data_IF_195412523662
#
_entry.id   IF_195412523662
#
_cell.length_a   1.000
_cell.length_b   1.000
_cell.length_c   1.000
_cell.angle_alpha   90.00
_cell.angle_beta   90.00
_cell.angle_gamma   90.00
#
_symmetry.space_group_name_H-M   'P 1'
#
loop_
_entity.id
_entity.type
_entity.pdbx_description
1 polymer ?
#
# COMPACT_ATOMS: atom_id res chain seq x y z
N UNK A 1 24.21 14.55 27.70
CA UNK A 1 22.90 13.96 26.92
C UNK A 1 22.56 14.95 26.38
N UNK A 2 21.74 14.94 25.28
CA UNK A 2 21.70 15.82 23.97
C UNK A 2 20.32 16.18 24.80
N UNK A 3 20.07 17.67 24.35
CA UNK A 3 18.78 18.28 25.13
C UNK A 3 17.62 17.97 24.08
N UNK A 4 17.90 17.61 23.15
CA UNK A 4 16.61 16.85 21.69
C UNK A 4 17.95 15.95 21.04
N UNK A 5 16.90 14.68 21.52
CA UNK A 5 17.44 13.56 20.13
C UNK A 5 16.17 12.99 19.93
N UNK A 6 16.57 11.94 18.86
CA UNK A 6 15.53 11.37 18.21
C UNK A 6 15.74 9.61 19.73
N UNK A 7 14.68 9.21 19.93
CA UNK A 7 14.96 7.94 19.86
C UNK A 7 14.80 6.94 19.11
N UNK A 8 15.79 6.66 18.70
CA UNK A 8 16.20 5.79 17.58
C UNK A 8 14.66 4.72 17.16
N UNK A 9 14.96 4.27 18.52
CA UNK A 9 13.35 2.94 18.21
C UNK A 9 12.14 3.34 17.84
N UNK A 10 12.06 4.50 18.24
CA UNK A 10 10.67 5.37 18.11
C UNK A 10 10.77 6.24 16.42
N UNK A 11 11.72 6.72 16.31
CA UNK A 11 11.90 7.14 14.68
C UNK A 11 11.98 6.19 13.69
N UNK A 12 12.54 4.70 13.94
CA UNK A 12 13.07 3.98 13.17
C UNK A 12 10.74 3.12 12.89
N UNK A 13 10.21 3.62 13.90
CA UNK A 13 8.87 3.17 13.72
C UNK A 13 7.83 3.60 13.54
N UNK A 14 8.36 5.18 13.81
CA UNK A 14 7.08 6.04 13.91
C UNK A 14 6.71 6.75 12.93
N UNK A 15 6.59 6.14 11.46
CA UNK A 15 6.21 6.12 10.20
C UNK A 15 5.04 5.48 9.46
N UNK A 16 4.31 5.62 8.43
CA UNK A 16 3.41 4.96 8.05
C UNK A 16 3.83 4.98 6.77
N UNK A 17 4.19 3.99 6.27
CA UNK A 17 4.45 3.78 4.41
C UNK A 17 3.26 3.82 3.60
N UNK A 18 3.25 3.57 2.62
CA UNK A 18 2.39 4.53 1.93
C UNK A 18 2.82 4.02 0.38
N UNK A 19 1.99 2.64 -0.30
CA UNK A 19 2.21 1.85 -1.36
C UNK A 19 2.17 2.60 -2.55
N UNK A 20 3.23 2.85 -3.34
CA UNK A 20 3.00 3.91 -4.44
C UNK A 20 1.69 3.44 -5.76
N UNK A 21 1.51 2.04 -5.15
CA UNK A 21 0.07 2.03 -6.16
C UNK A 21 -1.28 2.82 -5.45
N UNK A 22 -0.71 3.13 -4.82
CA UNK A 22 -1.53 3.91 -3.81
C UNK A 22 -2.17 4.97 -4.14
N UNK A 23 -0.73 5.57 -4.55
CA UNK A 23 -0.51 7.11 -4.72
C UNK A 23 -0.71 7.14 -6.74
N UNK A 24 -0.40 6.07 -7.14
CA UNK A 24 -0.56 6.46 -8.71
C UNK A 24 -1.69 6.05 -8.81
N UNK A 25 -2.44 5.27 -8.63
CA UNK A 25 -4.09 4.27 -9.27
C UNK A 25 -5.29 5.19 -8.53
N UNK A 26 -5.05 5.54 -7.13
CA UNK A 26 -6.12 5.72 -6.09
C UNK A 26 -6.15 7.28 -5.69
N UNK A 27 -5.34 7.64 -5.43
CA UNK A 27 -5.17 8.96 -5.05
C UNK A 27 -5.62 10.00 -5.91
N UNK A 28 -4.99 9.99 -7.02
CA UNK A 28 -4.97 11.52 -8.32
C UNK A 28 -6.61 11.54 -8.50
N UNK A 29 -6.96 10.48 -8.24
CA UNK A 29 -8.67 10.78 -8.97
C UNK A 29 -9.77 11.06 -7.53
N UNK A 30 -8.87 10.63 -6.62
CA UNK A 30 -9.87 11.04 -5.11
C UNK A 30 -10.26 12.35 -4.38
N UNK A 31 -11.13 12.74 -3.69
CA UNK A 31 -10.94 14.21 -3.40
C UNK A 31 -10.09 14.39 -2.56
N UNK A 32 -9.28 15.10 -1.86
CA UNK A 32 -8.35 15.56 -1.00
C UNK A 32 -8.51 15.26 0.07
N UNK A 33 -9.91 15.33 0.50
CA UNK A 33 -10.46 14.92 2.35
C UNK A 33 -10.81 13.52 2.49
N UNK A 34 -11.03 12.81 1.12
CA UNK A 34 -10.80 11.41 1.33
C UNK A 34 -9.58 11.00 1.31
N UNK A 35 -8.49 10.91 0.58
CA UNK A 35 -7.22 10.87 0.36
C UNK A 35 -6.77 10.82 2.49
N UNK A 36 -6.97 11.86 3.22
CA UNK A 36 -6.67 12.18 3.83
C UNK A 36 -7.33 11.46 5.32
N UNK A 37 -8.54 11.12 4.98
CA UNK A 37 -9.26 9.86 5.71
C UNK A 37 -8.10 8.76 5.61
N UNK A 38 -8.11 8.56 4.55
CA UNK A 38 -7.42 6.76 3.94
C UNK A 38 -5.60 7.05 4.69
N UNK A 39 -5.11 8.23 4.46
CA UNK A 39 -3.52 8.15 5.31
C UNK A 39 -4.07 8.05 6.80
N UNK A 40 -4.86 8.74 7.32
CA UNK A 40 -5.11 8.67 8.96
C UNK A 40 -5.58 7.16 9.44
N UNK A 41 -6.49 6.49 8.57
CA UNK A 41 -6.63 5.03 8.99
C UNK A 41 -5.54 3.78 8.66
N UNK A 42 -4.80 4.21 7.49
CA UNK A 42 -3.84 3.71 7.55
C UNK A 42 -2.23 3.99 8.42
N UNK A 43 -2.36 4.83 9.28
CA UNK A 43 -1.52 5.31 9.70
C UNK A 43 -2.46 4.56 11.44
N UNK A 44 -3.42 4.52 11.74
CA UNK A 44 -4.46 3.64 12.62
C UNK A 44 -4.16 2.04 12.18
N UNK A 45 -4.07 1.55 11.27
CA UNK A 45 -3.68 -0.04 10.88
C UNK A 45 -2.28 0.01 11.48
N UNK A 46 -0.98 0.78 10.70
CA UNK A 46 0.08 0.35 11.47
C UNK A 46 0.32 1.05 13.30
N UNK A 47 0.07 1.81 13.49
CA UNK A 47 -0.16 1.71 15.17
C UNK A 47 -1.53 2.40 15.72
N UNK A 48 -1.84 0.97 16.45
CA UNK A 48 -2.97 0.92 16.83
C UNK A 48 -3.52 1.99 17.77
N UNK A 49 -4.74 2.75 18.23
CA UNK A 49 -4.66 3.09 19.25
C UNK A 49 -6.29 3.20 19.39
N UNK A 50 -5.94 2.10 21.07
CA UNK A 50 -7.24 1.47 21.24
C UNK A 50 -8.84 2.60 21.65
N UNK A 51 -8.25 4.03 21.87
CA UNK A 51 -8.89 5.00 22.38
C UNK A 51 -9.83 5.43 20.87
N UNK A 52 -9.19 4.91 19.48
CA UNK A 52 -9.84 6.04 18.15
C UNK A 52 -10.81 5.16 18.15
N UNK A 53 -12.15 6.28 17.18
CA UNK A 53 -13.68 5.96 17.16
C UNK A 53 -13.42 6.63 15.84
N UNK A 54 -14.33 6.52 15.53
CA UNK A 54 -15.05 7.58 14.14
C UNK A 54 -15.16 9.10 14.47
N UNK A 55 -15.83 9.21 15.73
CA UNK A 55 -16.13 9.90 16.13
C UNK A 55 -14.84 11.05 16.58
N UNK A 56 -13.77 10.19 17.14
CA UNK A 56 -12.18 10.64 17.40
C UNK A 56 -11.37 11.47 16.02
N UNK A 57 -11.52 10.44 15.66
CA UNK A 57 -11.02 10.69 14.06
C UNK A 57 -11.42 12.02 12.97
N UNK A 58 -13.09 12.21 13.40
CA UNK A 58 -13.79 13.16 12.43
C UNK A 58 -13.12 14.43 13.22
N UNK A 59 -13.07 14.29 14.79
CA UNK A 59 -12.47 15.33 15.33
C UNK A 59 -10.72 15.84 15.14
N UNK A 60 -10.11 14.74 14.99
CA UNK A 60 -9.23 15.30 14.57
C UNK A 60 -8.67 15.57 13.05
N UNK A 61 -9.01 15.17 12.37
CA UNK A 61 -9.27 15.87 10.63
C UNK A 61 -10.27 16.97 10.53
N UNK A 62 -10.70 17.35 11.39
CA UNK A 62 -11.63 18.58 11.67
C UNK A 62 -12.37 18.84 10.25
N UNK A 63 -13.30 17.16 10.67
CA UNK A 63 -14.58 16.90 9.75
C UNK A 63 -15.49 16.52 10.51
N UNK A 64 -16.94 16.43 9.83
CA UNK A 64 -18.15 15.61 10.20
C UNK A 64 -17.82 14.32 10.31
N UNK A 65 -18.82 13.92 11.14
CA UNK A 65 -18.62 11.99 10.99
C UNK A 65 -19.07 11.54 9.97
N UNK A 66 -20.12 12.53 9.18
CA UNK A 66 -20.71 12.04 8.04
C UNK A 66 -19.61 11.94 6.91
N UNK A 67 -18.85 12.95 6.63
CA UNK A 67 -18.12 13.38 5.56
C UNK A 67 -16.99 12.34 5.58
N UNK A 68 -16.58 11.77 6.84
CA UNK A 68 -15.16 10.14 7.28
C UNK A 68 -16.29 9.37 6.85
N UNK A 69 -16.84 9.13 7.19
CA UNK A 69 -18.38 7.78 7.43
C UNK A 69 -18.08 7.59 5.54
N UNK A 70 -18.29 8.46 4.74
CA UNK A 70 -18.29 9.07 3.37
C UNK A 70 -17.28 8.45 2.74
N UNK A 71 -16.34 8.75 3.00
CA UNK A 71 -14.54 8.44 2.89
C UNK A 71 -14.73 7.31 2.59
N UNK A 72 -14.65 6.61 3.48
CA UNK A 72 -14.57 5.12 3.89
C UNK A 72 -15.42 3.93 2.60
N UNK A 73 -16.68 4.58 2.57
CA UNK A 73 -17.61 3.98 1.49
C UNK A 73 -16.59 3.97 0.14
N UNK A 74 -16.52 5.65 0.08
CA UNK A 74 -15.82 5.51 -1.30
C UNK A 74 -14.91 4.74 -1.53
N UNK A 75 -13.46 4.56 -0.21
CA UNK A 75 -12.73 3.57 -0.22
C UNK A 75 -13.21 2.16 -0.02
N UNK A 76 -13.75 1.51 0.19
CA UNK A 76 -14.94 0.87 -0.15
C UNK A 76 -15.74 0.55 -1.54
N UNK A 77 -15.58 1.42 -1.93
CA UNK A 77 -16.39 0.95 -3.89
C UNK A 77 -15.31 0.96 -4.35
N UNK A 78 -13.80 1.50 -4.28
CA UNK A 78 -12.49 1.10 -4.59
C UNK A 78 -11.74 -0.15 -4.62
N UNK A 79 -12.73 -0.88 -3.74
CA UNK A 79 -12.16 -1.97 -3.32
C UNK A 79 -10.40 -2.30 -2.14
N UNK A 80 -10.82 -0.68 -1.21
CA UNK A 80 -9.11 -0.52 -0.19
C UNK A 80 -9.63 -0.86 0.98
N UNK A 81 -11.01 -0.89 0.83
CA UNK A 81 -11.43 -1.12 2.67
C UNK A 81 -12.46 -1.77 2.53
N UNK A 82 -12.98 -2.45 3.40
CA UNK A 82 -14.16 -3.19 3.88
C UNK A 82 -14.63 -2.90 5.51
N UNK A 83 -15.91 -2.70 5.20
CA UNK A 83 -16.86 -2.90 6.77
C UNK A 83 -16.80 -4.15 7.05
N UNK A 84 -16.41 -4.09 8.13
CA UNK A 84 -16.29 -5.67 9.44
C UNK A 84 -17.24 -5.53 10.41
N UNK A 85 -17.87 -4.53 10.45
CA UNK A 85 -18.81 -4.03 11.93
C UNK A 85 -19.65 -2.76 11.60
N UNK A 86 -21.14 -3.26 11.98
CA UNK A 86 -21.94 -2.30 12.25
C UNK A 86 -22.43 -1.66 13.26
N UNK A 87 -21.75 -2.17 14.55
CA UNK A 87 -22.48 -1.76 15.93
C UNK A 87 -20.89 -1.78 16.83
N UNK A 88 -19.98 -0.80 16.99
CA UNK A 88 -19.28 0.44 16.45
C UNK A 88 -19.42 0.02 14.53
N UNK A 89 -19.36 1.24 14.37
CA UNK A 89 -19.24 0.64 12.44
C UNK A 89 -17.61 0.99 12.64
N UNK A 90 -16.96 -1.08 12.24
CA UNK A 90 -15.65 -0.64 11.99
C UNK A 90 -15.05 -0.72 10.74
N UNK A 91 -14.03 -0.41 10.58
CA UNK A 91 -13.19 -0.69 8.97
C UNK A 91 -12.29 -1.49 9.05
N UNK A 92 -11.79 -2.21 8.16
CA UNK A 92 -10.82 -2.91 7.63
C UNK A 92 -10.00 -2.33 6.66
N UNK A 93 -8.49 -1.90 6.33
CA UNK A 93 -7.72 -1.71 5.23
C UNK A 93 -7.41 -2.91 4.82
N UNK A 94 -7.60 -3.06 3.75
CA UNK A 94 -6.56 -4.05 2.65
C UNK A 94 -5.28 -3.42 2.63
N UNK A 95 -4.46 -4.95 3.03
CA UNK A 95 -3.20 -4.51 2.63
C UNK A 95 -2.36 -4.47 1.44
N UNK A 96 -2.29 -3.38 0.86
CA UNK A 96 -2.03 -3.20 -0.65
C UNK A 96 -0.55 -3.42 -0.91
N UNK A 97 0.66 -4.18 -0.37
CA UNK A 97 1.51 -5.16 -0.51
C UNK A 97 1.15 -6.30 -0.66
N UNK A 98 -0.05 -6.87 -0.11
CA UNK A 98 -0.25 -8.49 -0.76
C UNK A 98 -1.15 -7.99 -2.01
N UNK A 99 -1.74 -7.25 -2.15
CA UNK A 99 -2.68 -6.81 -3.29
C UNK A 99 -1.55 -6.89 -4.61
N UNK A 100 -0.27 -5.86 -4.38
CA UNK A 100 0.69 -5.54 -5.40
C UNK A 100 1.08 -7.69 -5.65
N UNK A 101 1.57 -7.91 -4.48
CA UNK A 101 2.12 -9.25 -5.20
C UNK A 101 0.89 -10.51 -5.56
N UNK A 102 0.00 -10.19 -5.25
CA UNK A 102 -0.83 -11.11 -5.74
C UNK A 102 -1.23 -10.82 -7.15
N UNK A 103 -1.08 -9.48 -7.66
CA UNK A 103 -1.14 -8.74 -9.08
C UNK A 103 0.30 -9.64 -9.89
N UNK A 104 1.08 -9.31 -9.45
CA UNK A 104 2.30 -9.63 -9.91
C UNK A 104 1.96 -11.60 -10.00
N UNK A 105 1.47 -12.36 -9.47
CA UNK A 105 1.55 -13.77 -9.42
C UNK A 105 -0.32 -13.83 -10.56
N UNK A 106 -0.43 -12.99 -11.05
CA UNK A 106 -2.07 -13.11 -11.74
C UNK A 106 -1.39 -12.78 -13.23
N UNK A 107 -1.72 -13.96 -14.31
CA UNK A 107 -1.54 -13.76 -15.49
C UNK A 107 -2.34 -12.59 -16.15
N UNK A 108 -3.52 -11.99 -15.24
CA UNK A 108 -3.76 -10.79 -15.92
C UNK A 108 -3.08 -9.15 -16.57
N UNK A 109 -2.10 -9.38 -15.85
CA UNK A 109 -1.41 -8.23 -15.75
C UNK A 109 0.14 -8.38 -16.74
N UNK A 110 -0.73 -8.24 -18.05
CA UNK A 110 0.18 -8.77 -19.36
C UNK A 110 1.59 -7.75 -19.15
N UNK A 111 1.65 -6.55 -19.26
CA UNK A 111 2.80 -5.87 -19.00
C UNK A 111 3.84 -6.05 -18.55
N UNK A 112 2.92 -6.37 -17.09
CA UNK A 112 4.79 -6.34 -16.42
C UNK A 112 5.38 -7.58 -16.56
N UNK A 113 4.10 -8.80 -16.17
CA UNK A 113 4.69 -9.90 -17.15
C UNK A 113 5.48 -10.01 -18.24
N UNK A 114 4.81 -9.65 -19.37
CA UNK A 114 5.64 -9.26 -20.54
C UNK A 114 6.95 -9.10 -20.46
N UNK A 115 7.46 -7.81 -19.73
CA UNK A 115 8.98 -6.74 -20.05
C UNK A 115 9.69 -8.80 -18.67
N UNK A 116 9.26 -8.41 -17.65
CA UNK A 116 9.72 -9.85 -17.11
C UNK A 116 10.24 -10.97 -17.51
N UNK A 117 9.52 -11.38 -18.24
CA UNK A 117 9.47 -13.08 -18.81
C UNK A 117 10.72 -12.62 -20.16
N UNK A 118 10.33 -11.66 -20.36
CA UNK A 118 11.41 -11.16 -21.58
C UNK A 118 13.02 -10.80 -21.26
N UNK A 119 13.04 -10.66 -20.07
CA UNK A 119 14.53 -10.21 -19.93
C UNK A 119 14.43 -11.37 -19.12
N UNK A 120 14.02 -12.22 -18.10
CA UNK A 120 14.21 -13.62 -18.17
C UNK A 120 14.57 -14.60 -19.22
N UNK A 121 14.21 -14.39 -20.48
CA UNK A 121 14.34 -15.30 -21.15
C UNK A 121 15.87 -14.48 -22.18
N UNK A 122 16.50 -13.39 -22.18
CA UNK A 122 17.26 -12.77 -22.85
C UNK A 122 18.75 -12.67 -21.68
N UNK A 123 18.18 -13.12 -20.45
CA UNK A 123 19.32 -13.70 -19.49
C UNK A 123 19.79 -15.49 -19.45
N UNK A 124 18.56 -15.82 -19.55
CA UNK A 124 18.93 -17.11 -19.93
C UNK A 124 19.94 -17.68 -21.44
N UNK A 125 19.21 -17.04 -22.49
CA UNK A 125 20.20 -17.14 -23.47
C UNK A 125 21.55 -16.36 -23.23
N UNK A 126 21.88 -15.38 -22.66
CA UNK A 126 23.16 -15.08 -22.31
C UNK A 126 24.01 -15.76 -21.57
N UNK A 127 23.36 -16.70 -20.39
CA UNK A 127 23.75 -17.90 -19.53
C UNK A 127 23.82 -18.93 -20.60
N UNK A 128 23.18 -19.15 -21.56
CA UNK A 128 22.80 -20.24 -22.15
C UNK A 128 22.73 -22.07 -21.55
N UNK A 129 21.73 -21.61 -20.21
CA UNK A 129 21.10 -22.13 -19.29
C UNK A 129 19.79 -21.69 -18.77
N UNK A 130 19.36 -22.78 -18.12
CA UNK A 130 17.82 -22.02 -17.84
C UNK A 130 18.15 -21.41 -16.48
N UNK A 131 17.70 -20.50 -15.99
CA UNK A 131 17.48 -19.87 -14.63
C UNK A 131 16.53 -20.53 -13.66
N UNK A 132 17.70 -20.69 -12.54
CA UNK A 132 17.17 -21.07 -11.08
C UNK A 132 16.22 -20.48 -10.68
N UNK A 133 15.24 -21.17 -9.63
CA UNK A 133 13.94 -20.39 -9.75
C UNK A 133 14.58 -18.95 -8.52
N UNK A 134 15.43 -19.31 -7.84
CA UNK A 134 16.29 -17.86 -6.77
C UNK A 134 16.94 -17.01 -7.95
N UNK A 135 17.37 -17.63 -9.19
CA UNK A 135 17.59 -16.38 -9.64
C UNK A 135 16.41 -15.30 -10.83
N UNK A 136 15.72 -16.48 -11.05
CA UNK A 136 14.35 -15.56 -11.26
C UNK A 136 13.88 -14.97 -10.27
N UNK A 137 13.71 -15.44 -9.00
CA UNK A 137 13.19 -14.14 -8.13
C UNK A 137 14.07 -13.23 -8.24
N UNK A 138 15.28 -13.09 -8.42
CA UNK A 138 16.09 -11.78 -8.06
C UNK A 138 16.45 -10.94 -9.28
N UNK A 139 15.93 -11.47 -10.85
CA UNK A 139 15.41 -10.54 -11.77
C UNK A 139 14.33 -10.64 -10.90
N UNK A 140 13.45 -10.55 -11.06
CA UNK A 140 12.06 -10.13 -10.55
C UNK A 140 12.26 -8.82 -9.60
N UNK A 141 12.88 -8.96 -8.35
CA UNK A 141 12.98 -7.76 -7.48
C UNK A 141 13.74 -6.53 -7.90
N UNK A 142 14.71 -7.38 -8.97
CA UNK A 142 15.67 -6.16 -9.65
C UNK A 142 14.33 -5.29 -10.49
N UNK A 143 13.93 -5.81 -11.42
CA UNK A 143 12.74 -5.35 -12.25
C UNK A 143 11.83 -4.21 -11.47
N UNK A 144 10.96 -4.64 -10.28
CA UNK A 144 10.73 -4.23 -9.36
C UNK A 144 11.13 -2.70 -8.84
N UNK A 145 12.12 -2.69 -8.64
CA UNK A 145 13.26 -1.54 -7.22
C UNK A 145 13.40 -1.12 -8.27
N UNK A 146 14.38 -1.08 -9.34
CA UNK A 146 14.99 -0.32 -10.30
C UNK A 146 14.35 0.36 -11.43
N UNK A 147 13.05 0.10 -11.46
CA UNK A 147 12.19 0.08 -12.94
C UNK A 147 13.56 0.27 -14.15
N UNK A 148 14.24 -0.80 -14.24
CA UNK A 148 14.85 -0.91 -15.52
C UNK A 148 14.87 -0.37 -16.87
N UNK A 149 14.89 0.63 -17.75
CA UNK A 149 14.30 0.82 -18.41
C UNK A 149 14.08 -0.42 -19.84
N UNK A 150 13.74 -0.49 -20.70
CA UNK A 150 13.79 -1.53 -21.63
C UNK A 150 15.53 -1.61 -22.43
#
# INVERSE_FOLDING_TARGET
MAFCAFDDSAALFDSTPVENMFITEYMLRAPGDFVKVYLYALMLCYHPSPRMSLSAMAKDLDMQEEDVDRAFKYWARDGLVRQVGDNPVTYSLYNLKQLTLTRAENPGDKLYNQQTAQFIEEAERILKRTLLPEETNLINDWVQVFELPE
#
